data_IF_975658711368
#
_entry.id   IF_975658711368
#
_cell.length_a   1.000
_cell.length_b   1.000
_cell.length_c   1.000
_cell.angle_alpha   90.00
_cell.angle_beta   90.00
_cell.angle_gamma   90.00
#
_symmetry.space_group_name_H-M   'P 1'
#
loop_
_entity.id
_entity.type
_entity.pdbx_description
1 polymer ?
#
# COMPACT_ATOMS: atom_id res chain seq x y z
N UNK A 1 10.51 -3.30 -23.28
CA UNK A 1 10.08 -1.58 -22.79
C UNK A 1 10.38 -2.15 -21.29
N UNK A 2 10.33 -3.13 -20.16
CA UNK A 2 10.88 -2.63 -18.93
C UNK A 2 12.19 -3.00 -18.92
N UNK A 3 12.81 -4.34 -19.38
CA UNK A 3 14.35 -4.63 -19.59
C UNK A 3 15.26 -3.72 -19.42
N UNK A 4 15.17 -2.62 -20.19
CA UNK A 4 15.96 -1.52 -20.96
C UNK A 4 15.99 -0.69 -19.16
N UNK A 5 14.89 0.10 -18.52
CA UNK A 5 14.93 0.95 -17.19
C UNK A 5 15.64 0.11 -16.58
N UNK A 6 15.29 -1.25 -16.03
CA UNK A 6 15.83 -1.98 -14.89
C UNK A 6 17.53 -2.03 -15.20
N UNK A 7 18.34 -2.44 -16.36
CA UNK A 7 19.37 -2.27 -16.98
C UNK A 7 19.59 -1.23 -16.07
N UNK A 8 19.30 0.24 -16.79
CA UNK A 8 19.57 1.88 -16.34
C UNK A 8 19.89 1.63 -14.93
N UNK A 9 19.32 0.97 -14.37
CA UNK A 9 18.75 1.17 -12.80
C UNK A 9 19.63 1.00 -12.12
N UNK A 10 20.31 -0.38 -12.32
CA UNK A 10 21.38 -1.40 -11.82
C UNK A 10 22.84 -0.16 -12.42
N UNK A 11 22.58 -0.13 -13.53
CA UNK A 11 23.96 0.62 -14.02
C UNK A 11 24.16 1.71 -12.95
N UNK A 12 23.09 2.94 -13.12
CA UNK A 12 23.33 4.31 -12.22
C UNK A 12 23.54 3.76 -10.57
N UNK A 13 22.95 2.83 -10.44
CA UNK A 13 23.51 2.57 -8.69
C UNK A 13 24.95 2.06 -8.54
N UNK A 14 25.53 1.52 -9.59
CA UNK A 14 27.17 1.28 -9.80
C UNK A 14 27.89 2.64 -9.91
N UNK A 15 26.94 3.60 -10.15
CA UNK A 15 28.01 4.98 -11.08
C UNK A 15 27.87 5.92 -10.08
N UNK A 16 28.77 7.01 -10.01
CA UNK A 16 28.86 8.21 -9.40
C UNK A 16 28.60 9.18 -10.58
N UNK A 17 27.47 10.50 -10.57
CA UNK A 17 26.52 10.93 -10.52
C UNK A 17 27.22 12.44 -10.34
N UNK A 18 27.06 13.63 -10.55
CA UNK A 18 27.25 15.23 -9.93
C UNK A 18 26.21 15.44 -9.67
N UNK A 19 25.74 16.77 -8.89
CA UNK A 19 24.88 17.63 -8.65
C UNK A 19 23.87 17.28 -10.02
N UNK A 20 24.50 17.69 -11.18
CA UNK A 20 23.48 18.01 -12.19
C UNK A 20 23.35 16.76 -12.98
N UNK A 21 23.52 15.31 -12.49
CA UNK A 21 22.79 14.21 -13.47
C UNK A 21 24.20 14.19 -14.23
N UNK A 22 24.99 14.22 -14.48
CA UNK A 22 26.25 13.90 -15.16
C UNK A 22 27.04 12.66 -14.75
N UNK A 23 26.97 11.90 -15.55
CA UNK A 23 27.87 10.53 -15.04
C UNK A 23 29.42 10.89 -15.29
N UNK A 24 30.34 10.47 -13.46
CA UNK A 24 31.59 10.89 -13.28
C UNK A 24 32.45 9.23 -13.20
N UNK A 25 31.71 7.92 -13.90
CA UNK A 25 32.31 7.15 -13.32
C UNK A 25 32.05 6.20 -12.94
N UNK A 26 32.43 4.92 -12.63
CA UNK A 26 32.10 3.35 -12.41
C UNK A 26 32.63 3.80 -11.01
N UNK A 27 31.35 3.33 -9.42
CA UNK A 27 32.32 3.39 -8.08
C UNK A 27 32.07 1.99 -7.71
N UNK A 28 31.35 1.19 -8.39
CA UNK A 28 31.01 -0.15 -7.97
C UNK A 28 29.84 -0.69 -7.00
N UNK A 29 30.21 -1.09 -5.75
CA UNK A 29 29.19 -1.54 -4.39
C UNK A 29 29.44 -0.17 -3.52
N UNK A 30 30.26 0.79 -4.29
CA UNK A 30 30.53 1.92 -2.96
C UNK A 30 28.73 2.75 -2.41
N UNK A 31 28.13 2.77 -2.89
CA UNK A 31 26.80 3.54 -3.33
C UNK A 31 26.06 2.76 -2.15
N UNK A 32 26.22 0.86 -2.21
CA UNK A 32 25.18 0.38 -1.24
C UNK A 32 25.56 0.63 0.16
N UNK A 33 27.35 0.65 0.11
CA UNK A 33 28.01 0.78 1.66
C UNK A 33 27.58 2.11 2.14
N UNK A 34 27.54 3.36 1.16
CA UNK A 34 26.94 4.70 1.25
C UNK A 34 25.58 4.52 2.26
N UNK A 35 24.69 3.58 1.36
CA UNK A 35 23.64 3.79 2.00
C UNK A 35 23.16 2.91 3.44
N UNK A 36 23.85 2.11 3.89
CA UNK A 36 24.18 0.98 4.99
C UNK A 36 24.26 2.07 6.37
N UNK A 37 25.29 3.07 5.66
CA UNK A 37 25.71 4.32 6.49
C UNK A 37 24.69 5.49 6.69
N UNK A 38 23.76 5.60 6.24
CA UNK A 38 22.48 6.66 6.52
C UNK A 38 22.01 6.32 7.56
N UNK A 39 21.94 7.15 8.77
CA UNK A 39 21.11 6.83 9.77
C UNK A 39 19.78 7.10 9.65
N UNK A 40 18.70 7.45 8.83
CA UNK A 40 17.47 7.47 8.39
C UNK A 40 17.17 6.21 8.03
N UNK A 41 17.91 5.15 7.42
CA UNK A 41 17.42 3.81 6.46
C UNK A 41 16.88 3.33 7.60
N UNK A 42 17.36 2.91 9.03
CA UNK A 42 16.69 1.73 9.58
C UNK A 42 15.21 2.13 9.77
N UNK A 43 14.93 3.67 9.75
CA UNK A 43 13.68 4.58 10.74
C UNK A 43 12.71 4.26 9.31
N UNK A 44 13.33 4.55 7.99
CA UNK A 44 12.46 4.77 6.71
C UNK A 44 12.23 3.13 6.58
N UNK A 45 13.09 2.62 6.93
CA UNK A 45 12.95 0.82 6.17
C UNK A 45 11.50 0.07 7.25
N UNK A 46 11.37 0.34 8.40
CA UNK A 46 10.50 0.62 9.32
C UNK A 46 9.08 1.20 9.43
N UNK A 47 9.04 2.51 8.63
CA UNK A 47 8.17 2.80 8.65
C UNK A 47 7.45 2.13 7.23
N UNK A 48 8.01 1.88 6.15
CA UNK A 48 7.51 0.87 4.47
C UNK A 48 7.17 -0.09 5.48
N UNK A 49 7.68 -1.04 6.55
CA UNK A 49 6.88 -2.72 6.36
C UNK A 49 5.77 -2.14 7.63
N UNK A 50 5.53 -1.26 8.02
CA UNK A 50 4.71 -1.15 9.10
C UNK A 50 3.31 -0.53 8.23
N UNK A 51 3.56 0.57 7.24
CA UNK A 51 3.02 1.13 5.79
C UNK A 51 2.02 0.28 5.21
N UNK A 52 3.29 -0.80 4.42
CA UNK A 52 2.76 -1.50 3.57
C UNK A 52 2.12 -3.00 4.45
N UNK A 53 2.77 -3.38 5.62
CA UNK A 53 1.67 -4.52 6.50
C UNK A 53 0.43 -4.14 6.68
N UNK A 54 0.13 -2.80 7.35
CA UNK A 54 -0.79 -2.62 7.82
C UNK A 54 -2.03 -1.67 7.02
N UNK A 55 -1.36 -0.96 5.71
CA UNK A 55 -2.43 -1.05 4.60
C UNK A 55 -3.00 -2.12 3.65
N UNK A 56 -2.39 -3.06 3.53
CA UNK A 56 -2.68 -4.49 2.90
C UNK A 56 -3.30 -5.40 3.91
N UNK A 57 -2.74 -5.61 5.08
CA UNK A 57 -3.45 -6.18 5.85
C UNK A 57 -5.35 -6.08 6.32
N UNK A 58 -5.15 -4.02 6.84
CA UNK A 58 -6.36 -3.48 6.66
C UNK A 58 -7.39 -3.88 5.85
N UNK A 59 -6.93 -3.53 4.14
CA UNK A 59 -7.45 -3.28 3.01
C UNK A 59 -8.08 -4.69 2.72
N UNK A 60 -7.08 -6.02 3.08
CA UNK A 60 -8.03 -7.14 2.73
C UNK A 60 -9.16 -7.11 3.14
N UNK A 61 -8.67 -7.18 4.93
CA UNK A 61 -9.47 -7.70 5.93
C UNK A 61 -11.27 -6.96 5.88
N UNK A 62 -10.96 -5.41 5.72
CA UNK A 62 -12.26 -4.61 4.96
C UNK A 62 -13.43 -5.23 3.40
N UNK A 63 -12.08 -5.39 2.35
CA UNK A 63 -12.18 -5.62 1.14
C UNK A 63 -13.32 -7.02 1.59
N UNK A 64 -12.84 -7.97 2.30
CA UNK A 64 -13.33 -9.47 2.36
C UNK A 64 -14.79 -8.77 2.95
N UNK A 65 -15.20 -8.42 3.94
CA UNK A 65 -16.18 -8.26 4.15
C UNK A 65 -17.31 -7.45 3.11
N UNK A 66 -16.81 -6.26 2.29
CA UNK A 66 -17.66 -5.61 0.90
C UNK A 66 -17.79 -6.16 0.20
N UNK A 67 -16.89 -7.10 -0.21
CA UNK A 67 -17.10 -8.43 -1.22
C UNK A 67 -18.24 -9.22 -0.88
N UNK A 68 -17.98 -9.96 0.23
CA UNK A 68 -19.15 -10.27 0.16
C UNK A 68 -20.82 -9.91 0.57
N UNK A 69 -20.74 -8.76 1.30
CA UNK A 69 -21.86 -7.82 0.82
C UNK A 69 -22.19 -7.23 -0.30
N UNK A 70 -21.33 -7.29 -1.11
CA UNK A 70 -22.11 -7.02 -2.58
C UNK A 70 -21.96 -8.05 -3.16
N UNK A 71 -21.82 -9.37 -2.60
CA UNK A 71 -22.16 -10.49 -3.48
C UNK A 71 -23.37 -11.12 -2.78
N UNK A 72 -24.20 -10.11 -2.13
CA UNK A 72 -25.89 -10.53 -1.49
C UNK A 72 -26.32 -9.33 -2.30
N UNK A 73 -27.88 -9.95 -2.59
CA UNK A 73 -28.59 -9.49 -3.29
C UNK A 73 -29.53 -8.21 -2.53
N UNK A 74 -29.36 -7.16 -2.33
CA UNK A 74 -29.94 -6.28 -1.29
C UNK A 74 -30.07 -4.89 -1.98
N UNK A 75 -31.40 -4.24 -1.36
CA UNK A 75 -31.70 -2.75 -2.13
C UNK A 75 -30.75 -1.87 -1.47
N UNK A 76 -30.51 -1.25 -2.66
CA UNK A 76 -29.20 0.10 -2.52
C UNK A 76 -27.76 -0.31 -2.47
N UNK A 77 -27.69 -1.76 -2.80
CA UNK A 77 -26.80 -2.54 -3.51
C UNK A 77 -25.80 -1.64 -4.98
N UNK A 78 -25.93 -1.23 -5.58
CA UNK A 78 -25.87 -0.19 -6.60
C UNK A 78 -25.05 0.98 -6.14
N UNK A 79 -25.82 1.51 -5.15
CA UNK A 79 -25.39 2.93 -4.64
C UNK A 79 -23.67 2.75 -3.77
N UNK A 80 -23.83 1.46 -3.34
CA UNK A 80 -22.88 0.79 -2.45
C UNK A 80 -21.60 0.76 -3.77
N UNK A 81 -21.57 0.16 -4.77
CA UNK A 81 -20.87 0.45 -5.56
C UNK A 81 -20.13 1.66 -6.28
N UNK A 82 -21.17 2.29 -6.88
CA UNK A 82 -20.83 3.71 -7.10
C UNK A 82 -19.97 4.50 -5.70
N UNK A 83 -20.58 4.22 -4.80
CA UNK A 83 -19.57 4.78 -3.59
C UNK A 83 -18.44 4.38 -3.43
N UNK A 84 -18.20 2.97 -3.88
CA UNK A 84 -16.62 2.73 -4.18
C UNK A 84 -16.29 2.87 -5.10
N UNK A 85 -16.37 3.18 -6.63
CA UNK A 85 -16.03 3.13 -7.93
C UNK A 85 -15.64 4.81 -7.76
N UNK A 86 -16.33 5.77 -7.63
CA UNK A 86 -16.02 7.50 -7.67
C UNK A 86 -14.87 7.81 -6.74
N UNK A 87 -14.44 7.94 -6.12
CA UNK A 87 -13.22 8.26 -5.33
C UNK A 87 -12.18 7.05 -6.22
N UNK A 88 -12.07 6.15 -6.75
CA UNK A 88 -11.40 5.31 -7.08
C UNK A 88 -10.95 5.78 -8.11
N UNK A 89 -11.82 6.08 -9.28
CA UNK A 89 -11.74 7.21 -10.27
C UNK A 89 -10.81 8.15 -10.14
N UNK A 90 -10.98 8.55 -8.88
CA UNK A 90 -9.92 9.97 -9.02
C UNK A 90 -8.44 9.56 -8.55
N UNK A 91 -6.85 10.44 -9.21
CA UNK A 91 -5.74 10.67 -9.40
C UNK A 91 -5.38 10.11 -7.82
N UNK A 92 -4.52 9.67 -7.25
CA UNK A 92 -3.71 9.22 -6.08
C UNK A 92 -3.30 10.77 -5.79
N UNK A 93 -3.17 11.84 -6.35
CA UNK A 93 -2.55 13.12 -5.81
C UNK A 93 -3.77 14.28 -5.33
N UNK A 94 -4.61 13.92 -6.44
CA UNK A 94 -6.00 14.41 -5.91
C UNK A 94 -7.02 13.80 -4.76
N UNK A 95 -6.89 12.91 -4.68
CA UNK A 95 -7.29 12.22 -3.22
C UNK A 95 -6.34 12.53 -2.28
N UNK A 96 -5.06 12.26 -2.03
CA UNK A 96 -4.44 12.76 -1.03
C UNK A 96 -4.35 14.26 -0.61
N UNK A 97 -4.98 15.10 -1.88
CA UNK A 97 -4.89 16.48 -1.21
C UNK A 97 -6.23 16.71 -0.91
N UNK A 98 -6.84 15.66 -0.92
CA UNK A 98 -8.67 15.89 -0.31
C UNK A 98 -8.51 15.56 0.74
N UNK A 99 -7.82 14.61 1.38
CA UNK A 99 -7.42 14.42 2.88
C UNK A 99 -6.51 14.87 3.64
N UNK A 100 -5.31 15.94 2.79
CA UNK A 100 -4.89 17.58 3.52
C UNK A 100 -5.99 18.10 3.85
N UNK A 101 -6.94 18.46 3.05
CA UNK A 101 -8.15 19.15 3.70
C UNK A 101 -8.96 18.99 4.41
N UNK A 102 -9.64 17.29 4.52
CA UNK A 102 -10.05 16.75 5.53
C UNK A 102 -9.63 16.86 6.83
N UNK A 103 -8.10 16.37 6.98
CA UNK A 103 -7.45 16.48 8.12
C UNK A 103 -6.74 17.79 8.95
N UNK A 104 -7.19 19.10 7.92
CA UNK A 104 -6.56 20.69 8.20
C UNK A 104 -6.84 20.73 9.86
N UNK A 105 -5.81 21.21 10.53
CA UNK A 105 -6.25 21.70 11.64
C UNK A 105 -7.87 22.17 12.53
N UNK A 106 -7.80 23.68 12.09
CA UNK A 106 -9.00 24.66 11.69
C UNK A 106 -9.90 24.24 11.72
N UNK A 107 -9.99 24.25 10.31
CA UNK A 107 -11.34 23.62 8.77
C UNK A 107 -11.35 22.46 8.53
N UNK A 108 -10.38 21.38 8.66
CA UNK A 108 -11.18 19.78 8.13
C UNK A 108 -11.81 19.67 9.10
N UNK A 109 -12.69 18.48 7.90
CA UNK A 109 -14.23 17.58 8.29
C UNK A 109 -13.92 16.97 9.54
N UNK A 110 -12.95 16.44 9.49
CA UNK A 110 -12.46 15.62 10.79
C UNK A 110 -12.44 16.40 11.96
N UNK A 111 -11.95 17.45 12.29
CA UNK A 111 -12.09 18.11 13.56
C UNK A 111 -12.91 18.54 14.02
N UNK A 112 -13.75 19.17 13.28
CA UNK A 112 -15.36 19.92 13.05
C UNK A 112 -16.02 18.95 13.79
N UNK A 113 -15.73 17.60 12.89
CA UNK A 113 -16.83 16.33 13.69
C UNK A 113 -16.71 16.28 15.11
N UNK A 114 -14.94 16.08 15.42
CA UNK A 114 -14.91 15.53 16.67
C UNK A 114 -15.28 16.63 17.65
N UNK A 115 -15.16 18.36 17.09
CA UNK A 115 -15.41 19.52 18.35
C UNK A 115 -16.69 19.37 18.31
N UNK A 116 -17.69 18.90 17.53
CA UNK A 116 -19.00 19.06 17.48
C UNK A 116 -19.49 17.72 18.19
N UNK A 117 -18.66 17.21 19.26
CA UNK A 117 -19.09 15.95 20.23
C UNK A 117 -17.91 16.00 21.23
N UNK A 118 -17.37 17.47 21.20
CA UNK A 118 -16.86 18.15 22.78
C UNK A 118 -15.63 17.15 22.55
N UNK A 119 -15.10 16.92 21.21
CA UNK A 119 -13.43 16.47 21.66
C UNK A 119 -12.57 17.33 21.26
N UNK A 120 -11.68 17.39 21.69
CA UNK A 120 -10.10 18.05 21.32
C UNK A 120 -9.74 17.77 19.86
N UNK A 121 -10.07 19.25 19.13
CA UNK A 121 -9.17 19.15 17.72
C UNK A 121 -8.17 18.24 17.87
N UNK A 122 -7.27 17.70 16.37
CA UNK A 122 -5.82 16.74 16.50
C UNK A 122 -4.99 17.60 15.27
N UNK A 123 -4.07 17.45 15.46
CA UNK A 123 -3.13 17.84 14.47
C UNK A 123 -2.51 16.57 13.94
N UNK A 124 -3.68 15.99 12.79
CA UNK A 124 -3.21 14.40 12.16
C UNK A 124 -1.88 14.45 11.35
N UNK A 125 -1.43 15.64 10.93
CA UNK A 125 -0.42 15.83 9.28
C UNK A 125 0.73 16.44 10.21
N UNK A 126 0.50 17.11 11.52
CA UNK A 126 1.67 17.73 12.37
C UNK A 126 2.23 16.67 13.36
N UNK A 127 1.60 16.15 14.47
CA UNK A 127 2.09 15.25 15.19
C UNK A 127 2.37 14.03 14.54
N UNK A 128 3.66 13.47 15.30
CA UNK A 128 4.54 12.39 14.86
C UNK A 128 3.62 10.73 15.40
N UNK A 129 3.10 11.19 16.13
CA UNK A 129 2.30 10.13 16.73
C UNK A 129 1.02 9.44 15.50
N UNK A 130 0.08 10.80 15.18
CA UNK A 130 -0.68 10.59 14.33
C UNK A 130 -0.81 10.55 12.99
N UNK A 131 0.39 11.14 12.39
CA UNK A 131 0.95 11.21 10.90
C UNK A 131 1.08 9.80 10.03
N UNK A 132 1.60 8.71 10.77
CA UNK A 132 1.62 7.85 10.02
C UNK A 132 0.10 6.63 10.04
N UNK A 133 -0.85 6.84 10.98
CA UNK A 133 -2.06 6.08 10.94
C UNK A 133 -3.02 7.34 10.09
N UNK A 134 -2.73 8.53 10.20
CA UNK A 134 -3.46 9.21 9.16
C UNK A 134 -3.09 8.42 7.86
N UNK A 135 -2.08 8.60 7.18
CA UNK A 135 -1.85 8.92 5.90
C UNK A 135 -2.09 6.84 5.97
N UNK A 136 -2.13 5.97 6.89
CA UNK A 136 -2.72 4.39 6.60
C UNK A 136 -3.98 4.55 6.59
N UNK A 137 -5.21 5.39 7.41
CA UNK A 137 -6.24 5.45 6.65
C UNK A 137 -6.33 5.77 5.31
N UNK A 138 -5.53 6.67 4.66
CA UNK A 138 -5.96 7.13 3.10
C UNK A 138 -4.95 6.18 2.54
N UNK A 139 -4.41 5.68 2.63
CA UNK A 139 -3.68 3.86 1.74
C UNK A 139 -4.60 3.11 1.76
N UNK A 140 -5.86 2.89 2.72
CA UNK A 140 -6.48 1.68 2.61
C UNK A 140 -7.98 2.38 2.14
N UNK A 141 -8.50 3.87 2.38
CA UNK A 141 -9.28 4.01 1.57
C UNK A 141 -8.89 3.93 -0.13
N UNK A 142 -8.07 4.41 -0.87
CA UNK A 142 -7.35 4.20 -1.90
C UNK A 142 -7.78 3.35 -2.55
N UNK A 143 -6.85 2.08 -2.02
CA UNK A 143 -6.58 0.66 -1.93
C UNK A 143 -8.04 -0.23 -2.12
N UNK A 144 -9.00 0.06 -1.19
CA UNK A 144 -9.92 -0.50 -1.30
C UNK A 144 -11.08 -0.76 -2.06
N UNK A 145 -11.62 -0.13 -2.99
CA UNK A 145 -12.30 -0.25 -4.13
C UNK A 145 -11.58 -1.38 -5.18
N UNK A 146 -10.43 -1.08 -5.30
CA UNK A 146 -9.89 -2.57 -6.90
C UNK A 146 -9.84 -4.12 -5.29
N UNK A 147 -9.08 -3.25 -4.74
CA UNK A 147 -9.25 -5.09 -3.70
C UNK A 147 -10.41 -6.08 -3.77
N UNK A 148 -11.27 -4.87 -3.20
CA UNK A 148 -13.16 -5.44 -3.33
C UNK A 148 -13.76 -5.97 -4.62
N UNK A 149 -13.41 -5.32 -5.68
CA UNK A 149 -13.58 -5.87 -6.86
C UNK A 149 -12.84 -6.97 -7.28
N UNK A 150 -11.65 -6.95 -6.81
CA UNK A 150 -11.01 -8.66 -6.84
C UNK A 150 -11.51 -9.60 -6.62
N UNK A 151 -12.01 -9.35 -5.10
CA UNK A 151 -12.24 -10.59 -4.40
C UNK A 151 -13.91 -10.53 -4.47
N UNK A 152 -14.66 -9.62 -5.07
CA UNK A 152 -15.79 -9.66 -5.49
C UNK A 152 -15.76 -10.75 -6.64
N UNK A 153 -15.01 -10.33 -7.56
CA UNK A 153 -15.06 -11.54 -8.75
C UNK A 153 -14.82 -12.68 -8.45
N UNK A 154 -14.03 -13.36 -7.65
CA UNK A 154 -12.97 -14.43 -6.69
C UNK A 154 -14.26 -15.17 -6.27
N UNK A 155 -15.46 -14.29 -5.58
CA UNK A 155 -16.81 -14.90 -4.61
C UNK A 155 -17.69 -15.43 -5.91
N UNK A 156 -17.75 -14.51 -6.90
CA UNK A 156 -18.20 -14.85 -8.10
C UNK A 156 -18.36 -16.21 -8.79
N UNK A 157 -17.06 -16.89 -9.04
CA UNK A 157 -16.59 -18.52 -9.78
C UNK A 157 -16.91 -19.45 -8.41
N UNK A 158 -17.41 -18.92 -7.21
CA UNK A 158 -17.83 -20.06 -6.55
C UNK A 158 -19.60 -20.72 -6.79
N UNK A 159 -19.94 -21.70 -7.11
CA UNK A 159 -20.88 -22.44 -8.22
C UNK A 159 -21.74 -22.40 -6.92
N UNK A 160 -23.35 -21.70 -6.98
CA UNK A 160 -24.35 -21.87 -5.96
C UNK A 160 -24.40 -23.37 -5.49
N UNK A 161 -24.21 -24.25 -6.58
CA UNK A 161 -24.62 -25.60 -5.81
C UNK A 161 -23.11 -26.13 -4.60
N UNK A 162 -22.17 -25.44 -4.35
CA UNK A 162 -21.56 -25.29 -3.40
C UNK A 162 -22.05 -25.30 -1.92
N UNK A 163 -23.04 -24.02 -2.46
CA UNK A 163 -22.97 -23.53 -0.60
C UNK A 163 -24.11 -24.04 -0.53
N UNK A 164 -25.43 -24.86 -1.80
CA UNK A 164 -26.59 -25.69 -1.17
C UNK A 164 -25.93 -26.99 -0.52
N UNK A 165 -25.23 -27.75 -0.94
CA UNK A 165 -24.83 -28.80 -0.89
C UNK A 165 -23.99 -28.56 1.12
N UNK A 166 -23.35 -27.43 1.17
CA UNK A 166 -22.71 -27.01 2.45
C UNK A 166 -23.98 -26.77 3.91
N UNK A 167 -24.90 -26.20 2.87
CA UNK A 167 -26.55 -25.97 3.77
C UNK A 167 -26.93 -27.31 4.39
N UNK A 168 -26.84 -28.15 3.30
CA UNK A 168 -27.72 -29.84 4.07
C UNK A 168 -26.48 -30.42 4.47
N UNK A 169 -25.61 -30.21 4.48
CA UNK A 169 -24.06 -30.41 5.29
C UNK A 169 -24.29 -30.00 6.85
N UNK A 170 -24.77 -28.91 7.06
CA UNK A 170 -24.90 -28.01 7.90
C UNK A 170 -23.90 -27.47 8.54
N UNK A 171 -23.56 -26.77 7.24
CA UNK A 171 -22.38 -25.98 7.10
C UNK A 171 -22.92 -24.56 6.95
N UNK A 172 -23.86 -23.76 7.65
CA UNK A 172 -24.17 -22.30 7.23
C UNK A 172 -23.63 -21.41 7.95
N UNK A 173 -23.73 -20.11 7.59
CA UNK A 173 -23.21 -19.13 7.88
C UNK A 173 -21.86 -18.97 8.15
N UNK A 174 -20.99 -18.50 9.56
CA UNK A 174 -19.82 -18.26 9.23
C UNK A 174 -19.04 -19.86 9.47
N UNK A 175 -19.77 -20.75 9.35
CA UNK A 175 -19.01 -22.39 9.34
C UNK A 175 -18.85 -22.10 7.70
N UNK A 176 -19.44 -22.04 6.86
CA UNK A 176 -19.99 -22.32 5.70
C UNK A 176 -18.84 -21.36 5.31
N UNK A 177 -19.01 -19.86 5.48
CA UNK A 177 -17.28 -19.09 5.23
C UNK A 177 -16.64 -19.57 5.61
N UNK A 178 -16.10 -19.52 6.64
CA UNK A 178 -14.56 -19.84 7.39
C UNK A 178 -13.54 -21.39 6.70
N UNK A 179 -15.01 -22.45 6.31
CA UNK A 179 -14.57 -23.83 5.79
C UNK A 179 -14.91 -23.73 4.41
N UNK A 180 -15.50 -23.43 3.51
CA UNK A 180 -16.26 -23.06 2.17
C UNK A 180 -15.65 -22.17 1.49
N UNK A 181 -15.94 -20.79 1.59
CA UNK A 181 -15.78 -19.87 1.19
C UNK A 181 -14.45 -19.02 1.30
N UNK A 182 -14.15 -19.19 1.98
CA UNK A 182 -12.67 -18.43 2.31
C UNK A 182 -11.51 -19.58 1.83
N UNK A 183 -11.12 -20.85 1.82
CA UNK A 183 -10.17 -21.77 0.91
C UNK A 183 -10.76 -21.51 -0.42
N UNK A 184 -11.92 -21.63 -0.93
CA UNK A 184 -12.18 -21.27 -2.56
C UNK A 184 -11.55 -20.35 -2.92
N UNK A 185 -12.43 -19.03 -1.94
CA UNK A 185 -11.34 -17.79 -2.89
C UNK A 185 -9.61 -17.64 -2.43
N UNK A 186 -9.11 -18.44 -1.82
CA UNK A 186 -8.07 -18.39 -2.10
C UNK A 186 -6.89 -17.72 -3.26
N UNK A 187 -7.42 -18.52 -4.15
CA UNK A 187 -6.63 -17.68 -5.34
C UNK A 187 -6.56 -16.28 -5.91
N UNK A 188 -8.11 -15.75 -5.19
CA UNK A 188 -8.41 -14.57 -5.64
C UNK A 188 -8.17 -13.55 -4.48
N UNK A 189 -7.95 -14.26 -3.14
CA UNK A 189 -7.05 -13.64 -2.27
C UNK A 189 -5.41 -13.39 -2.20
N UNK A 190 -4.55 -14.41 -3.05
CA UNK A 190 -3.10 -14.06 -3.61
C UNK A 190 -2.91 -13.05 -4.55
N UNK A 191 -3.95 -13.01 -5.14
CA UNK A 191 -3.98 -12.37 -6.66
C UNK A 191 -4.07 -10.82 -5.96
N UNK A 192 -5.37 -10.33 -4.93
CA UNK A 192 -5.29 -9.20 -4.37
C UNK A 192 -4.38 -8.27 -3.61
N UNK A 193 -3.82 -9.67 -2.99
CA UNK A 193 -2.66 -9.27 -1.65
C UNK A 193 -0.97 -8.64 -2.22
N UNK A 194 -0.98 -9.32 -3.25
CA UNK A 194 0.11 -9.34 -4.49
C UNK A 194 -0.20 -8.13 -5.15
N UNK A 195 -0.98 -7.86 -5.90
CA UNK A 195 -1.09 -6.70 -6.62
C UNK A 195 -1.34 -5.51 -5.53
N UNK A 196 -1.69 -5.62 -4.56
CA UNK A 196 -2.34 -4.02 -3.20
C UNK A 196 -0.70 -3.72 -2.62
N UNK A 197 0.11 -4.85 -2.60
CA UNK A 197 1.32 -5.40 -1.99
C UNK A 197 2.06 -4.25 -2.81
N UNK A 198 2.13 -4.86 -3.84
CA UNK A 198 3.01 -4.10 -5.31
C UNK A 198 2.55 -2.58 -5.23
N UNK A 199 1.22 -2.07 -5.53
CA UNK A 199 0.77 -0.75 -5.50
C UNK A 199 1.06 0.05 -4.27
N UNK A 200 0.62 -0.35 -2.91
CA UNK A 200 0.50 0.11 -1.86
C UNK A 200 2.05 0.95 -1.71
N UNK A 201 3.03 -0.18 -2.01
CA UNK A 201 4.73 -0.53 -2.08
C UNK A 201 5.53 0.89 -2.64
N UNK A 202 4.49 1.03 -3.80
CA UNK A 202 4.96 2.14 -4.93
C UNK A 202 4.14 3.49 -4.39
N UNK A 203 3.44 3.47 -3.74
CA UNK A 203 2.73 4.97 -3.29
C UNK A 203 2.89 6.06 -2.78
N UNK A 204 4.14 6.43 -3.93
CA UNK A 204 4.35 7.78 -3.55
C UNK A 204 3.14 9.15 -3.37
N UNK A 205 2.56 9.32 -4.49
CA UNK A 205 1.68 10.42 -4.32
C UNK A 205 1.43 10.56 -2.72
N UNK A 206 1.10 9.34 -2.30
CA UNK A 206 0.20 9.73 -0.89
C UNK A 206 0.98 9.89 0.27
N UNK A 207 2.19 9.06 0.43
CA UNK A 207 2.98 9.38 1.61
C UNK A 207 3.72 10.77 1.12
N UNK A 208 4.25 11.20 0.02
CA UNK A 208 4.54 12.82 0.20
C UNK A 208 3.66 13.57 -0.11
N UNK A 209 2.86 13.44 -0.51
CA UNK A 209 1.20 14.78 -0.13
C UNK A 209 1.13 14.85 1.32
N UNK A 210 0.97 14.14 2.02
CA UNK A 210 0.29 14.24 3.33
C UNK A 210 1.67 14.20 4.47
N UNK A 211 2.92 13.79 4.11
CA UNK A 211 4.03 14.11 5.08
C UNK A 211 4.61 15.40 4.50
N UNK A 212 4.35 16.45 3.69
CA UNK A 212 4.68 17.45 3.42
C UNK A 212 5.02 18.51 4.44
N UNK A 213 4.36 18.19 5.59
CA UNK A 213 4.60 19.39 6.56
C UNK A 213 5.69 18.86 7.71
N UNK A 214 6.09 17.74 7.35
CA UNK A 214 7.02 16.87 8.31
C UNK A 214 8.67 17.43 8.16
N UNK A 215 9.35 18.03 8.05
CA UNK A 215 11.12 18.17 7.67
C UNK A 215 11.29 16.51 8.00
N UNK A 216 12.74 16.43 7.28
CA UNK A 216 13.53 15.01 7.43
C UNK A 216 13.22 14.28 7.18
N UNK A 217 13.22 13.04 7.70
CA UNK A 217 13.12 11.57 7.21
C UNK A 217 12.24 10.87 8.26
N UNK A 218 11.57 11.34 9.64
CA UNK A 218 11.03 10.44 10.30
C UNK A 218 10.09 9.67 10.04
N UNK A 219 9.05 9.99 8.96
CA UNK A 219 8.07 9.64 8.71
C UNK A 219 7.83 9.13 6.90
N UNK A 220 8.92 9.07 6.63
CA UNK A 220 9.33 8.86 5.16
C UNK A 220 9.23 7.46 4.81
N UNK A 221 8.72 6.68 3.76
CA UNK A 221 9.09 5.51 3.43
C UNK A 221 10.46 5.25 2.48
N UNK A 222 10.81 4.09 1.76
CA UNK A 222 12.01 3.68 0.70
C UNK A 222 11.41 4.91 -0.03
N UNK A 223 10.25 4.78 -0.71
CA UNK A 223 10.14 5.40 -1.99
C UNK A 223 10.10 7.16 -1.65
N UNK A 224 9.63 7.80 -0.87
CA UNK A 224 9.74 9.27 -0.77
C UNK A 224 11.10 9.73 -0.17
N UNK A 225 12.04 8.60 0.60
CA UNK A 225 13.38 8.79 1.07
C UNK A 225 14.63 8.87 0.07
N UNK A 226 14.27 7.65 -1.45
CA UNK A 226 14.51 7.91 -2.66
C UNK A 226 14.08 9.46 -2.96
N UNK A 227 13.25 9.53 -3.24
CA UNK A 227 12.92 10.79 -4.02
C UNK A 227 13.93 12.08 -3.97
N UNK A 228 14.35 12.37 -1.86
CA UNK A 228 14.84 12.69 -1.48
C UNK A 228 15.99 12.76 -1.79
N UNK A 229 16.47 12.10 -1.79
CA UNK A 229 17.67 11.70 -1.76
C UNK A 229 18.25 12.06 -3.43
N UNK A 230 17.63 11.75 -4.26
CA UNK A 230 17.73 12.10 -6.04
C UNK A 230 17.74 13.37 -5.92
N UNK A 231 16.62 14.21 -5.76
CA UNK A 231 16.30 15.81 -5.73
C UNK A 231 16.29 16.71 -4.78
N UNK A 232 16.27 16.31 -3.91
CA UNK A 232 15.34 17.23 -2.46
C UNK A 232 16.57 17.16 -1.41
N UNK A 233 17.95 16.10 -1.56
CA UNK A 233 18.84 16.95 -0.74
C UNK A 233 19.83 18.02 -1.22
N UNK A 234 20.74 17.78 -0.14
CA UNK A 234 21.68 19.25 -1.24
C UNK A 234 22.73 18.46 -2.01
N UNK A 235 22.95 17.64 -1.75
CA UNK A 235 24.02 16.42 -2.49
C UNK A 235 22.98 15.86 -3.82
N UNK A 236 22.47 16.03 -3.90
CA UNK A 236 21.46 15.37 -5.26
C UNK A 236 21.99 14.15 -5.41
N UNK A 237 22.32 12.86 -5.02
CA UNK A 237 22.98 11.63 -5.54
C UNK A 237 22.36 10.93 -6.04
N UNK A 238 22.14 11.19 -7.61
CA UNK A 238 21.29 9.96 -8.11
C UNK A 238 22.00 8.69 -7.71
N UNK A 239 23.08 8.52 -7.83
CA UNK A 239 23.28 7.17 -7.12
C UNK A 239 23.31 6.26 -6.16
N UNK A 240 23.34 7.18 -5.53
CA UNK A 240 22.81 6.42 -3.81
C UNK A 240 21.22 6.21 -4.07
N UNK A 241 20.46 7.48 -4.63
CA UNK A 241 18.84 7.10 -4.83
C UNK A 241 18.63 5.71 -5.55
N UNK A 242 19.74 5.25 -7.03
CA UNK A 242 19.83 4.28 -8.24
C UNK A 242 19.77 3.00 -6.83
N UNK A 243 20.94 2.94 -5.95
CA UNK A 243 20.97 1.74 -5.29
C UNK A 243 20.19 1.53 -4.54
N UNK A 244 18.94 2.56 -3.54
CA UNK A 244 17.59 2.49 -2.96
C UNK A 244 17.32 2.07 -3.76
N UNK A 245 17.06 2.01 -4.79
CA UNK A 245 15.96 2.25 -6.12
C UNK A 245 15.72 0.37 -6.64
N UNK A 246 17.39 -0.15 -6.57
CA UNK A 246 17.67 -1.58 -6.74
C UNK A 246 17.30 -2.14 -5.53
N UNK A 247 17.55 -1.85 -4.61
CA UNK A 247 17.19 -2.49 -3.36
C UNK A 247 15.71 -2.97 -3.00
N UNK A 248 14.78 -1.66 -3.59
CA UNK A 248 13.48 -1.14 -3.30
C UNK A 248 13.05 -2.70 -3.80
N UNK A 249 13.18 -2.71 -5.08
CA UNK A 249 13.01 -4.25 -6.19
C UNK A 249 12.91 -4.95 -5.79
N UNK A 250 14.12 -5.43 -5.06
CA UNK A 250 14.91 -6.45 -4.37
C UNK A 250 13.78 -7.05 -3.66
N UNK A 251 13.53 -6.22 -2.18
CA UNK A 251 12.38 -6.27 -1.34
C UNK A 251 11.14 -6.33 -1.65
N UNK A 252 10.61 -6.03 -2.64
CA UNK A 252 9.25 -6.16 -3.34
C UNK A 252 9.08 -7.66 -3.85
N UNK A 253 10.43 -7.72 -4.87
CA UNK A 253 10.25 -9.50 -5.45
C UNK A 253 10.45 -10.57 -3.76
N UNK A 254 11.17 -10.34 -2.93
CA UNK A 254 11.38 -11.10 -2.03
C UNK A 254 9.89 -10.95 -1.40
N UNK A 255 9.31 -10.77 -0.80
CA UNK A 255 7.65 -10.14 0.32
C UNK A 255 6.95 -11.04 -1.13
N UNK A 256 7.23 -10.40 -2.57
CA UNK A 256 5.91 -11.42 -2.90
C UNK A 256 6.08 -12.55 -3.09
N UNK A 257 7.63 -13.05 -3.21
CA UNK A 257 8.01 -14.74 -3.46
C UNK A 257 7.65 -15.06 -1.67
N UNK A 258 7.95 -14.60 -0.99
CA UNK A 258 7.87 -15.24 0.29
C UNK A 258 6.34 -15.56 0.67
N UNK A 259 5.39 -14.44 -0.09
CA UNK A 259 4.16 -14.39 0.30
C UNK A 259 3.58 -15.60 -0.65
N UNK A 260 3.90 -15.69 -1.79
CA UNK A 260 3.05 -16.84 -2.45
C UNK A 260 4.14 -18.32 -2.03
N UNK A 261 5.16 -18.16 -1.60
CA UNK A 261 5.25 -19.50 -0.69
C UNK A 261 5.07 -20.10 0.44
N UNK A 262 4.52 -19.38 0.69
CA UNK A 262 3.78 -19.32 2.67
C UNK A 262 1.88 -19.68 1.79
N UNK A 263 1.39 -19.24 0.72
CA UNK A 263 0.55 -19.50 0.41
C UNK A 263 0.48 -21.03 -0.64
N UNK A 264 1.67 -21.05 -1.19
CA UNK A 264 1.49 -22.78 -1.56
C UNK A 264 1.37 -23.56 -0.71
N UNK A 265 1.91 -23.82 0.49
CA UNK A 265 2.81 -24.69 1.47
C UNK A 265 1.20 -25.25 1.76
N UNK A 266 0.03 -24.46 1.74
CA UNK A 266 -1.32 -24.40 2.46
C UNK A 266 -2.30 -24.79 1.13
N UNK A 267 -1.60 -25.42 0.13
CA UNK A 267 -2.78 -26.05 -1.17
C UNK A 267 -1.81 -27.42 -1.02
N UNK A 268 -0.97 -27.85 -0.43
CA UNK A 268 -0.29 -29.76 -0.14
C UNK A 268 -1.76 -30.47 0.37
N UNK A 269 -2.75 -31.22 -0.49
CA UNK A 269 -3.37 -31.95 0.38
C UNK A 269 -2.97 -32.87 1.44
N UNK A 270 -3.57 -32.92 2.23
CA UNK A 270 -2.77 -34.50 3.75
C UNK A 270 -3.32 -35.59 2.64
#
# INVERSE_FOLDING_TARGET
MVVYPAVELVRASLGRYSITGLYQGAVGLRNYARLLEQEALPTVVGNTVVWVALVVAVTIALSLGLAQLLNESFPGRRLVRWALIVPWAASLIMSSKLFVWIYDYYFGLLNRAMTATGLAPVDWLGDDRTVMGAMIAVGVFVSLPFTTYVLLAGLQTIPGEVYEAARVDGAAGWRGYRWITLPLLRPALLVAAVLNLIYVFNSFPIVWTLNDRNPGFAHDTMITFMYKIAFKSALRDVGLAAALGVVNVLLILVAVVAYLRVARWQEEPV
#
